data_IF_235752277156
#
_entry.id   IF_235752277156
#
_cell.length_a   1.000
_cell.length_b   1.000
_cell.length_c   1.000
_cell.angle_alpha   90.00
_cell.angle_beta   90.00
_cell.angle_gamma   90.00
#
_symmetry.space_group_name_H-M   'P 1'
#
loop_
_entity.id
_entity.type
_entity.pdbx_description
1 polymer ?
#
# COMPACT_ATOMS: atom_id res chain seq x y z
N UNK A 1 26.76 16.77 -52.84
CA UNK A 1 25.79 15.91 -52.05
C UNK A 1 26.93 16.12 -50.76
N UNK A 2 25.83 17.12 -49.67
CA UNK A 2 25.96 17.78 -48.25
C UNK A 2 25.26 16.61 -47.70
N UNK A 3 26.32 15.93 -46.49
CA UNK A 3 25.61 15.09 -45.53
C UNK A 3 25.54 15.88 -44.65
N UNK A 4 24.45 16.29 -44.03
CA UNK A 4 23.43 16.88 -42.82
C UNK A 4 23.79 16.06 -41.51
N UNK A 5 24.53 16.48 -40.66
CA UNK A 5 25.42 15.91 -39.46
C UNK A 5 24.22 16.10 -38.87
N UNK A 6 23.39 14.82 -38.29
CA UNK A 6 22.01 14.80 -36.95
C UNK A 6 22.94 15.12 -35.69
N UNK A 7 22.84 16.19 -35.08
CA UNK A 7 23.35 16.65 -33.95
C UNK A 7 22.39 15.55 -32.73
N UNK A 8 23.07 14.60 -32.25
CA UNK A 8 21.84 14.22 -30.88
C UNK A 8 22.36 14.73 -30.13
N UNK A 9 20.62 15.20 -29.36
CA UNK A 9 20.25 16.12 -28.28
C UNK A 9 20.89 15.25 -27.15
N UNK A 10 21.82 15.96 -26.05
CA UNK A 10 21.82 15.09 -24.83
C UNK A 10 20.83 14.47 -24.03
N UNK A 11 21.12 12.84 -23.78
CA UNK A 11 20.41 12.07 -22.80
C UNK A 11 19.77 12.62 -21.75
N UNK A 12 18.92 12.85 -21.31
CA UNK A 12 18.05 13.26 -20.20
C UNK A 12 18.34 12.49 -18.55
N UNK A 13 19.44 13.02 -18.15
CA UNK A 13 19.57 12.17 -16.76
C UNK A 13 18.24 11.37 -16.06
N UNK A 14 18.39 10.09 -15.69
CA UNK A 14 17.40 9.87 -15.19
C UNK A 14 17.97 9.55 -13.67
N UNK A 15 17.70 10.62 -12.76
CA UNK A 15 17.92 10.73 -11.56
C UNK A 15 17.45 11.60 -11.03
N UNK A 16 16.60 12.58 -10.60
CA UNK A 16 15.09 13.53 -10.51
C UNK A 16 14.53 12.37 -9.33
N UNK A 17 14.66 12.20 -8.26
CA UNK A 17 13.79 11.75 -7.62
C UNK A 17 12.12 12.50 -7.45
N UNK A 18 11.41 12.02 -8.18
CA UNK A 18 9.97 12.81 -8.26
C UNK A 18 9.68 13.17 -6.69
N UNK A 19 9.60 14.43 -6.44
CA UNK A 19 8.82 14.70 -5.39
C UNK A 19 7.51 13.97 -4.79
N UNK A 20 7.55 13.55 -3.83
CA UNK A 20 6.07 13.30 -3.09
C UNK A 20 5.01 13.92 -3.76
N UNK A 21 4.50 13.43 -4.86
CA UNK A 21 3.14 13.83 -5.04
C UNK A 21 2.37 14.49 -4.12
N UNK A 22 2.21 15.92 -3.61
CA UNK A 22 1.48 16.15 -2.43
C UNK A 22 0.44 15.85 -2.65
N UNK A 23 -0.23 15.04 -1.79
CA UNK A 23 -1.07 14.09 -2.19
C UNK A 23 -2.12 15.60 -1.70
N UNK A 24 -3.07 15.38 -2.79
CA UNK A 24 -4.38 16.15 -2.93
C UNK A 24 -5.15 16.70 -1.42
N UNK A 25 -5.20 17.72 -0.58
CA UNK A 25 -6.19 17.88 0.59
C UNK A 25 -7.34 17.16 -0.04
N UNK A 26 -7.52 17.01 0.71
CA UNK A 26 -8.61 16.14 0.90
C UNK A 26 -10.04 17.15 0.66
N UNK A 27 -11.06 16.12 -0.05
CA UNK A 27 -12.18 16.97 -0.60
C UNK A 27 -12.90 16.61 1.11
N UNK A 28 -14.02 17.30 1.13
CA UNK A 28 -15.11 17.37 2.30
C UNK A 28 -15.87 16.25 1.62
N UNK A 29 -16.38 15.75 0.80
CA UNK A 29 -17.11 15.21 0.42
C UNK A 29 -16.26 13.36 1.04
N UNK A 30 -14.99 13.82 0.84
CA UNK A 30 -14.35 12.31 1.42
C UNK A 30 -14.35 12.01 2.80
N UNK A 31 -14.24 12.90 3.56
CA UNK A 31 -14.34 13.26 5.11
C UNK A 31 -15.58 13.14 5.62
N UNK A 32 -16.77 13.29 4.91
CA UNK A 32 -17.77 13.28 4.89
C UNK A 32 -18.36 11.40 4.63
N UNK A 33 -17.97 10.87 3.90
CA UNK A 33 -17.76 9.22 3.43
C UNK A 33 -17.57 8.40 4.42
N UNK A 34 -16.25 9.02 4.92
CA UNK A 34 -15.08 8.26 5.56
C UNK A 34 -15.93 8.10 7.85
N UNK A 35 -16.96 9.18 8.08
CA UNK A 35 -17.66 8.90 8.96
C UNK A 35 -18.40 7.74 9.44
N UNK A 36 -19.20 7.43 8.25
CA UNK A 36 -20.17 6.31 8.79
C UNK A 36 -19.12 4.80 8.53
N UNK A 37 -17.88 5.09 7.64
CA UNK A 37 -17.30 3.67 7.95
C UNK A 37 -16.60 3.96 9.15
N UNK A 38 -16.29 5.20 10.03
CA UNK A 38 -15.87 5.06 11.15
C UNK A 38 -17.05 4.23 11.70
N UNK A 39 -18.13 4.69 11.82
CA UNK A 39 -19.29 3.65 12.92
C UNK A 39 -18.58 2.37 12.70
N UNK A 40 -18.81 2.03 11.07
CA UNK A 40 -18.79 0.10 10.88
C UNK A 40 -17.89 -0.05 11.68
N UNK A 41 -16.47 0.42 11.42
CA UNK A 41 -15.33 -0.23 12.35
C UNK A 41 -15.30 -0.04 13.69
N UNK A 42 -16.10 1.35 14.29
CA UNK A 42 -16.11 1.51 15.70
C UNK A 42 -17.13 -0.10 16.16
N UNK A 43 -18.23 -0.13 15.82
CA UNK A 43 -19.19 -1.06 16.15
C UNK A 43 -18.88 -2.29 16.08
N UNK A 44 -18.21 -2.96 14.55
CA UNK A 44 -17.96 -4.75 13.90
C UNK A 44 -16.29 -4.95 14.21
N UNK A 45 -15.47 -3.78 14.27
CA UNK A 45 -14.00 -3.91 13.53
C UNK A 45 -13.63 -4.63 15.44
N UNK A 46 -13.79 -4.48 16.77
CA UNK A 46 -13.27 -4.74 17.64
C UNK A 46 -13.74 -6.32 17.78
N UNK A 47 -15.10 -6.48 17.24
CA UNK A 47 -15.62 -7.81 17.14
C UNK A 47 -15.17 -8.92 16.27
N UNK A 48 -14.56 -8.06 15.33
CA UNK A 48 -14.41 -9.12 14.07
C UNK A 48 -12.93 -9.58 14.39
N UNK A 49 -12.10 -8.93 15.03
CA UNK A 49 -10.44 -8.68 15.87
C UNK A 49 -10.56 -9.21 16.51
N UNK A 50 -11.48 -9.51 17.49
CA UNK A 50 -11.93 -10.45 18.46
C UNK A 50 -11.99 -12.09 17.72
N UNK A 51 -12.98 -12.14 16.92
CA UNK A 51 -13.02 -13.38 16.50
C UNK A 51 -12.18 -13.83 16.13
N UNK A 52 -11.14 -13.17 14.83
CA UNK A 52 -10.61 -13.42 13.83
C UNK A 52 -9.26 -14.29 14.82
N UNK A 53 -8.92 -13.33 15.84
CA UNK A 53 -7.57 -13.59 16.98
C UNK A 53 -8.25 -15.25 17.71
N UNK A 54 -9.45 -15.38 18.11
CA UNK A 54 -10.07 -16.46 19.01
C UNK A 54 -10.18 -17.61 17.88
N UNK A 55 -10.32 -17.60 16.70
CA UNK A 55 -9.82 -18.32 15.76
C UNK A 55 -8.67 -18.79 15.45
N UNK A 56 -7.64 -18.21 15.06
CA UNK A 56 -5.93 -18.50 15.42
C UNK A 56 -5.79 -19.06 16.33
N UNK A 57 -6.01 -18.75 17.92
CA UNK A 57 -6.11 -19.69 18.73
C UNK A 57 -6.73 -20.99 18.74
N UNK A 58 -7.43 -20.96 18.32
CA UNK A 58 -8.51 -22.38 18.22
C UNK A 58 -7.52 -23.25 17.57
N UNK A 59 -7.42 -22.72 16.11
CA UNK A 59 -6.54 -23.24 15.12
C UNK A 59 -4.96 -23.60 15.45
N UNK A 60 -4.10 -22.62 16.61
CA UNK A 60 -2.93 -23.26 17.14
C UNK A 60 -3.24 -24.25 17.93
N UNK A 61 -4.55 -24.39 18.83
CA UNK A 61 -4.61 -25.52 19.93
C UNK A 61 -4.84 -26.83 19.06
N UNK A 62 -5.68 -26.74 18.08
CA UNK A 62 -5.95 -28.24 17.11
C UNK A 62 -5.01 -28.27 16.71
N UNK A 63 -3.96 -27.50 16.15
CA UNK A 63 -2.48 -27.79 15.40
C UNK A 63 -1.58 -29.10 16.18
N UNK A 64 -1.96 -29.24 17.64
CA UNK A 64 -1.44 -30.21 18.32
C UNK A 64 -2.05 -31.78 18.00
N UNK A 65 -3.25 -31.46 17.12
CA UNK A 65 -4.00 -33.41 16.54
C UNK A 65 -3.60 -33.06 15.16
N UNK A 66 -3.08 -32.00 14.32
CA UNK A 66 -2.82 -31.93 13.14
C UNK A 66 -4.19 -31.15 12.41
N UNK A 67 -5.68 -31.34 13.28
CA UNK A 67 -6.91 -30.63 13.09
C UNK A 67 -7.11 -29.27 12.83
N UNK A 68 -6.02 -28.70 13.38
CA UNK A 68 -5.80 -27.18 13.39
C UNK A 68 -5.31 -26.80 12.07
N UNK A 69 -4.59 -27.28 11.42
CA UNK A 69 -3.71 -26.82 10.11
C UNK A 69 -4.35 -26.32 9.11
N UNK A 70 -5.41 -27.30 8.39
CA UNK A 70 -6.46 -26.75 7.26
C UNK A 70 -6.84 -24.98 7.49
N UNK A 71 -7.20 -25.19 9.38
CA UNK A 71 -8.07 -23.76 9.50
C UNK A 71 -7.20 -23.04 9.55
N UNK A 72 -5.97 -22.68 10.33
CA UNK A 72 -4.68 -21.90 9.55
C UNK A 72 -4.22 -21.46 9.06
N UNK A 73 -4.55 -22.40 7.81
CA UNK A 73 -4.40 -22.13 6.37
C UNK A 73 -5.32 -20.81 5.74
N UNK A 74 -6.58 -21.63 6.23
CA UNK A 74 -7.74 -20.61 5.94
C UNK A 74 -7.76 -19.04 6.36
N UNK A 75 -7.47 -19.02 7.48
CA UNK A 75 -7.19 -17.63 8.46
C UNK A 75 -5.93 -16.97 7.70
N UNK A 76 -5.10 -17.90 7.65
CA UNK A 76 -3.95 -16.70 6.80
C UNK A 76 -3.95 -16.10 5.18
N UNK A 77 -4.78 -16.99 5.07
CA UNK A 77 -5.85 -16.39 3.29
C UNK A 77 -6.86 -15.30 3.54
N UNK A 78 -7.65 -16.05 4.46
CA UNK A 78 -8.65 -14.57 5.02
C UNK A 78 -8.42 -13.21 5.28
N UNK A 79 -6.68 -13.18 6.12
CA UNK A 79 -6.16 -12.17 6.59
C UNK A 79 -5.78 -11.41 5.11
N UNK A 80 -5.43 -11.99 4.30
CA UNK A 80 -4.56 -11.53 3.02
C UNK A 80 -5.74 -10.84 1.90
N UNK A 81 -6.98 -11.62 1.87
CA UNK A 81 -8.30 -11.11 1.62
C UNK A 81 -8.78 -10.14 2.28
N UNK A 82 -8.56 -10.33 3.78
CA UNK A 82 -9.25 -9.23 4.14
C UNK A 82 -8.33 -8.02 4.28
N UNK A 83 -6.97 -7.73 4.04
CA UNK A 83 -6.28 -6.87 3.79
C UNK A 83 -6.45 -6.14 2.63
N UNK A 84 -6.60 -7.20 1.33
CA UNK A 84 -6.38 -6.51 -0.19
C UNK A 84 -8.75 -6.22 -0.04
N UNK A 85 -9.06 -6.91 0.57
CA UNK A 85 -10.33 -5.68 0.69
C UNK A 85 -10.69 -4.23 1.42
N UNK A 86 -9.77 -4.53 2.47
CA UNK A 86 -9.18 -2.99 2.94
C UNK A 86 -8.44 -1.83 2.04
N UNK A 87 -7.59 -2.23 1.72
CA UNK A 87 -7.04 -1.23 0.57
C UNK A 87 -7.51 -1.28 -0.48
N UNK A 88 -8.66 -1.89 -0.81
CA UNK A 88 -9.20 -1.69 -1.94
C UNK A 88 -10.36 -0.41 -1.19
N UNK A 89 -11.03 -0.50 -0.55
CA UNK A 89 -11.53 -0.18 0.07
C UNK A 89 -11.36 1.58 0.80
N UNK A 90 -10.17 1.53 1.11
CA UNK A 90 -9.75 3.20 1.53
C UNK A 90 -8.79 3.63 -0.06
N UNK A 91 -8.42 2.84 -1.19
CA UNK A 91 -8.17 3.45 -2.03
C UNK A 91 -9.41 4.25 -2.60
N UNK A 92 -10.93 3.30 -2.60
CA UNK A 92 -11.76 4.20 -3.01
C UNK A 92 -12.22 5.42 -2.84
N UNK A 93 -12.47 5.06 -1.21
CA UNK A 93 -12.51 6.59 -0.43
C UNK A 93 -11.92 7.60 -0.76
N UNK A 94 -10.82 7.63 -0.41
CA UNK A 94 -9.74 8.36 -0.43
C UNK A 94 -9.06 8.83 -1.62
N UNK A 95 -9.56 7.69 -2.75
CA UNK A 95 -8.87 7.83 -4.00
C UNK A 95 -7.77 8.04 -4.00
N UNK A 96 -6.77 7.31 -3.19
CA UNK A 96 -5.61 6.77 -3.22
C UNK A 96 -5.07 5.39 -4.27
N UNK A 97 -3.25 6.00 -4.43
CA UNK A 97 -3.12 4.92 -5.19
C UNK A 97 -2.39 3.86 -4.56
N UNK A 98 -3.24 3.08 -4.29
CA UNK A 98 -2.36 1.72 -3.52
C UNK A 98 -2.44 0.72 -4.59
N UNK A 99 -1.12 0.32 -4.49
CA UNK A 99 -0.74 -0.79 -5.50
C UNK A 99 -1.23 -2.30 -5.37
N UNK A 100 -1.65 -2.93 -5.89
CA UNK A 100 -2.33 -4.38 -6.29
C UNK A 100 -1.53 -4.53 -4.92
N UNK A 101 -2.49 -5.47 -3.91
CA UNK A 101 -1.90 -6.22 -2.59
C UNK A 101 -1.53 -7.65 -3.40
N UNK A 102 -0.02 -7.98 -3.00
CA UNK A 102 0.49 -8.93 -4.10
C UNK A 102 -0.06 -10.47 -2.94
N UNK A 103 -0.62 -11.06 -3.92
CA UNK A 103 -1.17 -12.45 -3.49
C UNK A 103 0.73 -13.52 -3.47
N UNK A 104 1.11 -14.08 -2.32
CA UNK A 104 2.47 -14.52 -2.68
C UNK A 104 2.46 -16.07 -2.75
N UNK A 105 3.24 -16.38 -3.55
CA UNK A 105 2.75 -18.15 -3.90
C UNK A 105 4.23 -18.37 -4.14
N UNK A 106 3.82 -19.59 -3.36
CA UNK A 106 5.72 -20.36 -4.32
C UNK A 106 6.22 -20.40 -4.94
N UNK A 107 7.44 -20.68 -5.95
CA UNK A 107 8.08 -20.62 -6.52
C UNK A 107 8.24 -22.46 -6.52
N UNK A 108 7.39 -23.01 -6.44
CA UNK A 108 8.57 -24.03 -5.40
C UNK A 108 7.48 -25.32 -6.58
N UNK A 109 7.77 -26.27 -7.16
CA UNK A 109 7.15 -26.90 -7.84
C UNK A 109 6.70 -28.63 -7.43
N UNK A 110 7.05 -28.65 -6.39
CA UNK A 110 7.22 -29.76 -5.17
C UNK A 110 5.67 -30.42 -4.76
N UNK A 111 5.53 -31.19 -3.95
CA UNK A 111 4.35 -31.66 -2.99
C UNK A 111 4.19 -30.44 -2.10
N UNK A 112 5.19 -29.78 -1.41
CA UNK A 112 5.06 -29.35 -0.79
C UNK A 112 4.89 -27.78 -0.97
N UNK A 113 4.81 -26.99 -2.05
CA UNK A 113 4.18 -26.07 -2.68
C UNK A 113 2.76 -25.15 -1.93
N UNK A 114 2.09 -26.51 -1.81
CA UNK A 114 0.97 -25.35 -0.95
C UNK A 114 1.01 -25.36 0.44
N UNK A 115 2.29 -25.77 1.18
CA UNK A 115 2.43 -25.54 2.71
C UNK A 115 3.17 -24.26 2.81
N UNK A 116 4.24 -24.30 1.76
CA UNK A 116 4.76 -23.06 1.66
C UNK A 116 4.14 -21.62 1.44
N UNK A 117 2.88 -22.09 0.52
CA UNK A 117 2.64 -21.26 -0.19
C UNK A 117 1.39 -20.42 0.85
N UNK A 118 0.97 -21.01 1.82
CA UNK A 118 0.57 -20.63 3.19
C UNK A 118 1.33 -19.86 4.55
N UNK A 119 2.32 -20.89 4.84
CA UNK A 119 3.60 -20.09 5.39
C UNK A 119 3.82 -18.63 5.12
N UNK A 120 3.66 -18.60 3.47
CA UNK A 120 4.26 -17.18 2.92
C UNK A 120 2.90 -16.24 3.05
N UNK A 121 2.19 -16.58 3.35
CA UNK A 121 0.74 -15.35 3.50
C UNK A 121 0.88 -15.01 5.19
N UNK A 122 1.21 -15.90 5.76
CA UNK A 122 1.62 -15.53 7.49
C UNK A 122 2.50 -14.60 7.40
N UNK A 123 3.92 -15.34 6.52
CA UNK A 123 4.46 -13.94 6.94
C UNK A 123 4.61 -12.87 5.41
N UNK A 124 3.20 -12.70 5.51
CA UNK A 124 3.30 -11.15 4.50
C UNK A 124 3.34 -10.27 5.93
N UNK A 125 4.21 -9.34 5.82
CA UNK A 125 4.17 -7.85 7.10
C UNK A 125 2.85 -6.87 6.47
N UNK A 126 3.06 -6.67 4.94
CA UNK A 126 1.75 -6.07 4.21
C UNK A 126 0.66 -6.15 5.18
N UNK A 127 -0.21 -7.57 4.92
CA UNK A 127 -1.39 -7.63 5.40
C UNK A 127 -1.44 -7.31 7.04
N UNK A 128 -0.18 -7.74 7.85
CA UNK A 128 -0.22 -7.49 9.12
C UNK A 128 -0.37 -6.39 9.54
N UNK A 129 0.53 -5.12 8.73
CA UNK A 129 -0.14 -3.41 8.46
C UNK A 129 -1.61 -3.33 8.53
N UNK A 130 -1.91 -4.26 7.42
CA UNK A 130 -3.61 -3.34 7.43
C UNK A 130 -4.01 -3.71 8.35
N UNK A 131 -4.03 -4.99 9.21
CA UNK A 131 -4.39 -5.48 10.25
C UNK A 131 -4.48 -4.59 11.32
N UNK A 132 -3.21 -3.82 11.20
CA UNK A 132 -2.94 -3.10 12.94
C UNK A 132 -3.63 -1.78 12.33
N UNK A 133 -3.39 -1.32 11.06
CA UNK A 133 -4.50 -0.27 10.13
C UNK A 133 -5.88 -0.50 11.03
N UNK A 134 -6.21 -1.35 10.70
CA UNK A 134 -7.89 -2.32 10.87
C UNK A 134 -8.53 -2.12 12.48
N UNK A 135 -7.39 -2.07 13.50
CA UNK A 135 -7.30 -2.27 14.91
C UNK A 135 -7.28 -0.73 15.25
N UNK A 136 -6.84 0.07 14.83
CA UNK A 136 -6.08 1.73 14.91
C UNK A 136 -7.62 2.39 14.99
N UNK A 137 -8.02 2.00 13.50
CA UNK A 137 -9.58 2.62 13.11
C UNK A 137 -10.51 2.12 13.38
N UNK A 138 -10.91 0.81 13.84
CA UNK A 138 -11.66 0.69 15.13
C UNK A 138 -11.65 1.09 16.50
N UNK A 139 -10.40 1.95 16.68
CA UNK A 139 -10.43 2.25 18.14
C UNK A 139 -11.20 3.79 17.93
N UNK A 140 -10.45 4.11 16.39
CA UNK A 140 -10.79 5.80 16.48
C UNK A 140 -12.84 5.70 16.29
N UNK A 141 -13.03 4.67 15.96
CA UNK A 141 -14.50 4.31 15.13
C UNK A 141 -15.65 4.24 16.63
N UNK A 142 -15.18 3.92 17.36
CA UNK A 142 -15.48 3.08 18.54
C UNK A 142 -15.30 4.85 19.27
N UNK A 143 -14.33 5.69 19.06
CA UNK A 143 -14.56 7.14 19.86
C UNK A 143 -15.98 8.41 18.71
N UNK A 144 -15.33 7.63 17.76
CA UNK A 144 -16.79 8.51 16.78
C UNK A 144 -18.17 8.16 17.02
N UNK A 145 -18.51 6.27 17.59
CA UNK A 145 -19.88 5.69 17.67
C UNK A 145 -20.46 6.40 19.34
N UNK A 146 -19.31 6.85 20.48
CA UNK A 146 -19.41 7.45 21.57
C UNK A 146 -19.82 8.75 21.30
N UNK A 147 -19.16 9.33 20.21
CA UNK A 147 -19.17 11.26 20.45
C UNK A 147 -20.87 10.75 19.61
N UNK A 148 -21.22 10.67 18.50
CA UNK A 148 -22.73 10.55 17.70
C UNK A 148 -23.78 10.23 19.02
N UNK A 149 -23.01 9.61 20.16
CA UNK A 149 -24.31 8.94 20.89
C UNK A 149 -24.20 10.20 21.88
N UNK A 150 -23.53 10.45 22.43
CA UNK A 150 -23.48 11.98 22.85
C UNK A 150 -23.76 13.11 22.22
N UNK A 151 -23.74 13.25 21.47
CA UNK A 151 -24.52 14.21 20.12
C UNK A 151 -26.03 14.04 20.37
N UNK A 152 -26.68 12.79 20.48
CA UNK A 152 -27.71 11.97 20.45
C UNK A 152 -28.50 12.13 21.87
N UNK A 153 -27.58 12.49 23.04
CA UNK A 153 -28.03 12.91 24.69
C UNK A 153 -27.84 14.28 24.12
N UNK A 154 -26.80 15.44 23.54
CA UNK A 154 -27.28 16.59 23.87
C UNK A 154 -28.17 17.13 22.99
N UNK A 155 -28.77 16.51 21.94
CA UNK A 155 -29.90 16.48 20.98
C UNK A 155 -31.44 16.17 22.09
N UNK A 156 -31.07 15.58 23.16
CA UNK A 156 -32.39 15.90 23.89
C UNK A 156 -33.12 17.34 24.90
N UNK A 157 -31.26 17.63 25.32
CA UNK A 157 -31.06 18.59 26.01
C UNK A 157 -31.43 19.70 25.22
N UNK A 158 -31.72 20.05 23.83
CA UNK A 158 -31.52 21.12 22.70
C UNK A 158 -33.30 20.97 22.51
N UNK A 159 -34.11 19.98 22.91
CA UNK A 159 -35.40 19.86 22.01
C UNK A 159 -35.97 20.06 23.90
N UNK A 160 -35.68 20.03 24.63
CA UNK A 160 -36.07 19.79 26.00
C UNK A 160 -37.53 20.72 26.37
N UNK A 161 -36.74 22.31 26.33
CA UNK A 161 -37.95 23.33 26.47
C UNK A 161 -39.15 22.99 25.21
N UNK A 162 -38.75 22.61 24.44
CA UNK A 162 -40.51 22.48 23.28
C UNK A 162 -41.32 21.00 23.82
N UNK A 163 -40.84 20.28 24.39
CA UNK A 163 -41.62 18.98 25.34
C UNK A 163 -41.86 19.01 26.42
N UNK A 164 -41.15 19.99 27.36
CA UNK A 164 -41.93 20.17 28.58
C UNK A 164 -41.06 21.01 28.89
N UNK A 165 -41.83 22.58 29.11
CA UNK A 165 -40.85 23.84 29.37
C UNK A 165 -40.80 24.07 30.69
N UNK A 166 -42.10 23.60 31.68
CA UNK A 166 -41.89 23.68 33.20
C UNK A 166 -41.50 22.51 34.27
N UNK A 167 -40.88 21.40 33.41
CA UNK A 167 -39.93 20.32 34.04
C UNK A 167 -39.18 20.45 34.69
N UNK A 168 -38.73 19.95 35.38
CA UNK A 168 -37.37 19.69 36.54
C UNK A 168 -36.06 19.06 35.31
N UNK A 169 -35.27 20.25 34.67
CA UNK A 169 -34.54 19.15 33.65
C UNK A 169 -33.03 19.20 34.50
N UNK A 170 -32.55 17.71 33.85
CA UNK A 170 -31.13 17.27 34.74
C UNK A 170 -30.12 17.23 33.03
N UNK A 171 -29.03 17.63 33.51
CA UNK A 171 -27.59 17.58 32.65
C UNK A 171 -26.97 16.64 33.74
N UNK A 172 -26.41 15.40 32.85
CA UNK A 172 -25.30 14.52 33.68
C UNK A 172 -25.69 14.05 35.24
N UNK A 173 -26.97 14.51 35.57
CA UNK A 173 -27.70 14.32 36.83
C UNK A 173 -28.14 15.28 37.29
N UNK A 174 -26.93 16.44 36.91
CA UNK A 174 -27.22 18.05 38.12
C UNK A 174 -28.34 19.10 37.50
N UNK A 175 -28.95 19.39 38.45
CA UNK A 175 -30.24 20.61 37.78
C UNK A 175 -29.57 21.42 36.99
N UNK A 176 -30.63 21.63 35.92
CA UNK A 176 -30.09 22.86 34.90
C UNK A 176 -31.27 23.65 34.74
N UNK A 177 -30.94 25.03 34.57
CA UNK A 177 -32.25 25.81 33.73
C UNK A 177 -31.76 25.05 32.37
N UNK A 178 -33.41 25.08 31.34
CA UNK A 178 -33.48 24.51 30.38
C UNK A 178 -33.16 25.37 29.28
N UNK A 179 -32.63 26.80 29.28
CA UNK A 179 -32.28 27.99 28.47
C UNK A 179 -30.76 27.64 28.33
N UNK A 180 -30.28 26.88 29.23
CA UNK A 180 -28.79 26.85 29.55
C UNK A 180 -28.71 25.17 29.52
N UNK A 181 -28.96 24.32 29.43
CA UNK A 181 -29.38 23.42 29.16
C UNK A 181 -29.31 23.32 27.40
N UNK A 182 -29.91 23.80 26.64
CA UNK A 182 -30.13 23.49 25.48
C UNK A 182 -28.46 24.40 24.87
N UNK A 183 -28.31 25.95 25.25
CA UNK A 183 -27.04 26.09 24.84
C UNK A 183 -25.94 25.09 25.32
N UNK A 184 -25.57 24.80 26.10
CA UNK A 184 -25.08 23.26 26.70
C UNK A 184 -25.11 22.33 25.11
N UNK A 185 -26.06 22.07 25.01
CA UNK A 185 -26.69 20.58 24.19
C UNK A 185 -26.02 21.62 22.75
N UNK A 186 -26.49 22.48 22.35
CA UNK A 186 -25.93 23.05 20.83
C UNK A 186 -24.31 23.32 20.83
N UNK A 187 -23.51 23.84 22.16
CA UNK A 187 -21.87 23.26 22.10
C UNK A 187 -21.43 21.98 22.03
N UNK A 188 -22.19 21.08 22.57
CA UNK A 188 -21.72 19.50 21.97
C UNK A 188 -22.11 18.94 21.14
N UNK A 189 -22.94 19.40 20.32
CA UNK A 189 -23.49 19.24 18.96
C UNK A 189 -22.36 19.63 18.13
N UNK A 190 -21.88 21.05 18.59
CA UNK A 190 -20.81 21.66 17.86
C UNK A 190 -19.95 21.01 17.39
N UNK A 191 -19.21 20.70 19.10
CA UNK A 191 -17.67 20.54 19.02
C UNK A 191 -18.15 19.03 18.65
N UNK A 192 -18.66 17.86 18.93
CA UNK A 192 -19.16 16.84 17.88
C UNK A 192 -18.98 16.92 17.05
N UNK A 193 -19.67 17.60 16.02
CA UNK A 193 -19.14 17.65 14.48
C UNK A 193 -18.01 18.11 14.61
N UNK A 194 -17.41 18.96 15.13
CA UNK A 194 -15.54 19.23 14.40
C UNK A 194 -14.96 18.09 15.39
N UNK A 195 -15.25 17.42 16.16
CA UNK A 195 -14.43 16.13 16.93
C UNK A 195 -14.43 14.54 15.21
N UNK A 196 -15.60 14.98 14.81
CA UNK A 196 -15.92 13.95 13.84
C UNK A 196 -15.38 13.57 12.82
N UNK A 197 -15.22 15.16 12.25
CA UNK A 197 -14.41 16.05 11.19
C UNK A 197 -12.63 15.66 11.40
N UNK A 198 -12.25 16.07 13.04
CA UNK A 198 -11.15 15.65 12.99
C UNK A 198 -10.50 13.55 12.71
N UNK A 199 -11.61 12.89 13.33
CA UNK A 199 -11.42 11.63 13.36
C UNK A 199 -11.65 11.54 11.79
N UNK A 200 -12.11 11.76 10.74
CA UNK A 200 -12.36 11.46 9.97
C UNK A 200 -11.12 11.88 9.05
N UNK A 201 -10.64 12.73 9.06
CA UNK A 201 -9.18 13.34 8.53
C UNK A 201 -7.67 12.46 9.24
N UNK A 202 -8.14 12.23 10.72
CA UNK A 202 -6.97 11.28 10.75
C UNK A 202 -7.08 9.85 10.76
N UNK A 203 -8.36 9.50 10.08
CA UNK A 203 -8.54 8.12 9.26
C UNK A 203 -7.63 7.95 7.87
N UNK A 204 -8.37 9.15 7.17
CA UNK A 204 -7.64 9.38 5.68
C UNK A 204 -5.95 9.65 5.92
N UNK A 205 -5.45 9.84 7.41
CA UNK A 205 -3.66 10.04 7.34
C UNK A 205 -3.44 8.86 8.26
N UNK A 206 -3.72 7.77 8.39
CA UNK A 206 -3.55 6.60 9.03
C UNK A 206 -3.71 6.01 7.31
N UNK A 207 -4.52 6.22 6.99
CA UNK A 207 -4.48 5.01 5.56
C UNK A 207 -3.47 5.52 4.73
N UNK A 208 -3.28 6.62 4.27
CA UNK A 208 -2.30 7.60 3.94
C UNK A 208 -0.77 6.85 3.97
N UNK A 209 -0.34 7.09 5.38
CA UNK A 209 0.85 6.62 6.04
C UNK A 209 1.07 5.02 6.02
N UNK A 210 -0.25 4.24 6.60
CA UNK A 210 0.10 2.82 6.45
C UNK A 210 0.09 2.22 5.68
N UNK A 211 -1.48 2.61 4.41
CA UNK A 211 -1.42 1.69 3.31
C UNK A 211 -0.82 2.17 1.77
N UNK A 212 -0.14 3.27 1.78
CA UNK A 212 0.79 3.98 0.53
C UNK A 212 1.94 3.68 1.00
N UNK A 213 2.17 2.74 0.41
CA UNK A 213 3.53 1.85 0.41
C UNK A 213 4.58 3.13 0.33
N UNK A 214 5.97 3.62 0.88
CA UNK A 214 6.84 4.11 0.76
C UNK A 214 7.33 3.88 -0.55
N UNK A 215 7.57 4.77 -1.88
CA UNK A 215 7.96 4.52 -3.30
C UNK A 215 9.77 4.54 -3.22
N UNK A 216 10.46 4.57 -1.78
CA UNK A 216 11.96 4.52 -1.85
C UNK A 216 12.33 3.22 -1.72
N UNK A 217 11.40 2.11 -1.60
CA UNK A 217 12.07 0.35 -1.72
C UNK A 217 11.94 0.16 -3.03
N UNK A 218 10.64 0.52 -3.65
CA UNK A 218 10.79 0.44 -4.72
C UNK A 218 11.04 0.64 -5.96
N UNK A 219 12.23 2.11 -6.24
CA UNK A 219 13.00 2.99 -6.73
C UNK A 219 14.21 2.51 -6.16
N UNK A 220 14.49 1.78 -5.45
CA UNK A 220 15.97 1.14 -4.79
C UNK A 220 16.17 -0.41 -5.32
N UNK A 221 14.68 -0.78 -5.71
CA UNK A 221 14.93 -2.34 -6.53
C UNK A 221 14.87 -1.67 -7.95
N UNK A 222 14.13 -1.11 -8.17
CA UNK A 222 14.19 -0.68 -10.03
C UNK A 222 15.58 0.05 -10.38
N UNK A 223 15.73 0.99 -9.65
CA UNK A 223 17.67 0.97 -9.91
C UNK A 223 18.48 -0.45 -9.32
N UNK A 224 18.55 -0.92 -8.67
CA UNK A 224 19.48 -2.67 -8.55
C UNK A 224 18.86 -3.22 -9.81
N UNK A 225 17.71 -3.22 -10.29
CA UNK A 225 17.68 -3.96 -11.87
C UNK A 225 18.01 -3.33 -12.70
N UNK A 226 17.99 -1.82 -13.20
CA UNK A 226 18.38 -1.30 -14.28
C UNK A 226 20.40 -1.61 -14.12
N UNK A 227 20.46 -1.36 -12.73
CA UNK A 227 22.08 -1.71 -12.56
C UNK A 227 22.56 -3.29 -13.05
N UNK A 228 21.67 -4.17 -12.77
CA UNK A 228 22.12 -5.61 -13.29
C UNK A 228 21.33 -5.52 -14.92
N UNK A 229 20.76 -4.90 -15.26
CA UNK A 229 20.53 -5.32 -16.66
C UNK A 229 22.19 -4.20 -17.61
N UNK A 230 22.28 -2.95 -17.00
CA UNK A 230 23.54 -3.03 -18.17
C UNK A 230 24.58 -3.32 -17.58
N UNK A 231 24.91 -4.14 -16.93
CA UNK A 231 26.12 -5.02 -16.38
C UNK A 231 26.13 -6.34 -17.48
N UNK A 232 24.72 -6.79 -17.42
CA UNK A 232 24.59 -7.80 -18.45
C UNK A 232 24.63 -7.18 -20.01
N UNK A 233 24.38 -6.19 -20.30
CA UNK A 233 24.56 -5.86 -21.52
C UNK A 233 26.12 -5.24 -21.83
N UNK A 234 26.89 -4.87 -20.98
CA UNK A 234 28.23 -4.37 -20.97
C UNK A 234 28.66 -5.58 -21.06
N UNK A 235 28.64 -6.64 -20.44
CA UNK A 235 29.23 -7.99 -20.63
C UNK A 235 28.88 -9.03 -22.18
N UNK A 236 27.66 -8.72 -22.30
CA UNK A 236 27.05 -8.77 -24.35
C UNK A 236 28.03 -8.29 -25.06
N UNK A 237 28.23 -6.80 -24.69
CA UNK A 237 29.14 -6.24 -25.66
C UNK A 237 30.56 -6.85 -25.76
N UNK A 238 31.29 -6.59 -24.72
CA UNK A 238 32.73 -7.17 -24.52
C UNK A 238 32.64 -8.55 -25.36
N UNK A 239 32.00 -9.11 -25.00
CA UNK A 239 31.92 -11.00 -25.64
C UNK A 239 31.80 -10.75 -27.23
N UNK A 240 30.59 -9.82 -27.68
CA UNK A 240 30.60 -9.18 -29.27
C UNK A 240 32.08 -8.07 -29.89
N UNK A 241 32.68 -7.69 -28.72
CA UNK A 241 33.93 -6.68 -29.07
C UNK A 241 35.32 -8.04 -29.36
N UNK A 242 35.06 -8.93 -28.01
CA UNK A 242 36.04 -9.73 -28.30
C UNK A 242 35.88 -10.89 -29.78
N UNK A 243 34.70 -11.08 -30.44
CA UNK A 243 34.46 -11.99 -31.27
C UNK A 243 34.69 -11.22 -32.23
N UNK A 244 34.48 -9.99 -33.16
CA UNK A 244 34.86 -8.76 -33.69
C UNK A 244 36.20 -8.65 -33.93
N UNK A 245 37.16 -8.48 -32.80
CA UNK A 245 38.89 -8.34 -32.85
C UNK A 245 39.30 -9.86 -33.27
N UNK A 246 38.86 -10.44 -32.91
CA UNK A 246 39.65 -12.26 -33.15
C UNK A 246 39.25 -12.47 -34.69
N UNK A 247 38.03 -12.38 -35.19
CA UNK A 247 37.41 -12.61 -36.43
C UNK A 247 38.21 -11.47 -37.43
N UNK A 248 38.40 -10.38 -37.22
CA UNK A 248 39.00 -9.00 -37.69
C UNK A 248 40.83 -9.97 -38.20
N UNK A 249 41.86 -10.15 -36.86
CA UNK A 249 42.45 -10.51 -37.09
C UNK A 249 43.02 -11.85 -37.75
N UNK A 250 42.07 -13.01 -37.88
CA UNK A 250 42.08 -14.35 -38.29
C UNK A 250 41.70 -14.04 -40.08
N UNK A 251 40.66 -13.04 -40.00
CA UNK A 251 40.36 -12.49 -41.23
C UNK A 251 41.39 -11.61 -42.58
N UNK A 252 42.36 -11.33 -41.49
CA UNK A 252 43.23 -10.09 -42.17
C UNK A 252 44.34 -11.40 -42.91
N UNK A 253 44.91 -12.29 -42.21
CA UNK A 253 46.21 -12.78 -42.10
C UNK A 253 46.44 -14.12 -43.42
N UNK A 254 45.14 -14.43 -43.60
CA UNK A 254 45.15 -15.42 -45.30
C UNK A 254 45.48 -14.13 -46.82
N UNK A 255 44.59 -12.93 -46.73
CA UNK A 255 44.68 -12.04 -47.35
C UNK A 255 46.53 -11.43 -47.74
N UNK A 256 46.89 -11.28 -46.49
CA UNK A 256 48.10 -10.87 -46.60
C UNK A 256 49.22 -11.81 -47.17
N UNK A 257 48.85 -12.51 -46.34
CA UNK A 257 49.79 -14.14 -47.16
C UNK A 257 49.84 -14.22 -48.57
N UNK A 258 48.41 -14.17 -49.14
CA UNK A 258 48.05 -14.48 -50.77
C UNK A 258 48.86 -13.50 -51.36
N UNK A 259 48.75 -11.97 -51.11
CA UNK A 259 48.93 -10.93 -51.64
C UNK A 259 50.92 -11.05 -51.83
N UNK A 260 51.77 -11.45 -50.70
CA UNK A 260 52.73 -11.64 -50.30
C UNK A 260 53.71 -12.55 -50.99
N UNK A 261 53.12 -13.62 -51.45
CA UNK A 261 53.03 -14.78 -52.57
C UNK A 261 53.06 -14.24 -53.91
N UNK A 262 51.73 -13.85 -54.12
CA UNK A 262 51.60 -13.24 -55.51
C UNK A 262 53.17 -12.02 -56.02
N UNK A 263 52.92 -11.05 -55.12
CA UNK A 263 53.80 -10.11 -55.25
C UNK A 263 55.50 -10.83 -55.86
N UNK A 264 55.95 -11.93 -54.30
CA UNK A 264 57.14 -13.00 -55.21
C UNK A 264 56.68 -13.75 -56.32
N UNK A 265 55.61 -14.15 -56.46
CA UNK A 265 56.11 -14.48 -58.18
C UNK A 265 55.97 -13.95 -59.19
N UNK A 266 55.79 -12.46 -59.02
CA UNK A 266 55.77 -11.78 -60.26
C UNK A 266 57.21 -10.84 -60.03
N UNK A 267 57.99 -11.39 -58.66
CA UNK A 267 59.20 -10.62 -58.85
C UNK A 267 60.46 -11.62 -59.50
N UNK A 268 60.09 -13.19 -59.80
CA UNK A 268 60.98 -14.09 -60.03
C UNK A 268 60.57 -13.91 -61.84
N UNK A 269 59.58 -13.24 -62.20
CA UNK A 269 59.40 -13.53 -63.69
C UNK A 269 60.05 -12.71 -64.35
N UNK A 270 60.58 -11.60 -63.83
CA UNK A 270 62.02 -10.84 -64.75
C UNK A 270 63.61 -11.16 -64.48
#
# INVERSE_FOLDING_TARGET
MTATAATAAPAAAPGAAAPRRAAEPPRIAQLLAAIPQLVLHGLFGGLLLMLWSSLVLLGVTLSFVLVGLPLLVALGFALTGGAWLEERRAAWTFALDVPPHPMRRSTRTDGWRPFHTAALQWADARSWLVLLHAAIVSVLGLVAVLVIGAMGGALTWVVAPFVDPDGPFRVLGLPMALPLASLFGVLLISLGAAVLLGLAAAHRALSVQLLVPDAAPALRAEAAAQGERRTQAMAAAEIERTRIERDLHDGVQPRLVSVAMTLGMAKRKL
#
